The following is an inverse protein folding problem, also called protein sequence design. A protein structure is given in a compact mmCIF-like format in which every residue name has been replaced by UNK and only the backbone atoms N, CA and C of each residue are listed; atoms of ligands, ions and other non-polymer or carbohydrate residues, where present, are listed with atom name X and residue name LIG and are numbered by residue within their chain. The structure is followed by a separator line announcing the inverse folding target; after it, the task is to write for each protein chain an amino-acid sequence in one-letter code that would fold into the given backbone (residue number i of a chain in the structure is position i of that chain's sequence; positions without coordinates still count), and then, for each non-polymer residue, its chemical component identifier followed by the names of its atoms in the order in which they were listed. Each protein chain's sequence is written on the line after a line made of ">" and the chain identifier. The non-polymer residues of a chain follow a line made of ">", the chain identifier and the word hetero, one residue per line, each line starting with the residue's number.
data_IF_793103151527
#
_entry.id   IF_793103151527
#
_cell.length_a   1.000
_cell.length_b   1.000
_cell.length_c   1.000
_cell.angle_alpha   90.00
_cell.angle_beta   90.00
_cell.angle_gamma   90.00
#
_symmetry.space_group_name_H-M   'P 1'
#
loop_
_entity.id
_entity.type
_entity.pdbx_description
1 polymer ?
#
# COMPACT_ATOMS: atom_id res chain seq x y z
N UNK A 1 28.70 -22.40 2.19
CA UNK A 1 27.81 -21.15 2.43
C UNK A 1 27.75 -19.90 1.50
N UNK A 2 26.75 -20.06 0.91
CA UNK A 2 26.43 -18.96 -0.40
C UNK A 2 24.89 -19.08 -1.13
N UNK A 3 23.83 -18.53 -0.91
CA UNK A 3 22.82 -19.16 -1.94
C UNK A 3 21.83 -18.19 -1.31
N UNK A 4 21.52 -17.03 0.31
CA UNK A 4 20.60 -16.73 0.40
C UNK A 4 20.33 -15.21 0.51
N UNK A 5 21.43 -14.30 -0.35
CA UNK A 5 21.91 -12.82 -0.71
C UNK A 5 20.38 -12.30 -1.42
N UNK A 6 20.09 -12.72 -2.35
CA UNK A 6 19.30 -12.85 -3.46
C UNK A 6 18.22 -12.33 -2.70
N UNK A 7 17.41 -12.97 -2.33
CA UNK A 7 16.47 -12.96 -1.01
C UNK A 7 15.93 -12.62 -0.58
N UNK A 8 17.01 -12.29 0.63
CA UNK A 8 17.36 -10.95 1.72
C UNK A 8 17.28 -9.82 1.19
N UNK A 9 17.80 -9.15 0.24
CA UNK A 9 17.75 -7.83 -0.23
C UNK A 9 16.33 -7.36 -0.87
N UNK A 10 15.66 -8.56 -2.04
CA UNK A 10 14.28 -8.79 -1.92
C UNK A 10 13.03 -8.37 -0.63
N UNK A 11 13.76 -9.09 0.22
CA UNK A 11 12.55 -9.34 1.27
C UNK A 11 12.73 -7.50 1.82
N UNK A 12 14.21 -7.18 2.24
CA UNK A 12 14.72 -5.59 2.90
C UNK A 12 13.69 -4.77 1.79
N UNK A 13 13.94 -4.92 1.05
CA UNK A 13 13.20 -3.68 -0.11
C UNK A 13 11.54 -3.84 0.09
N UNK A 14 11.04 -4.86 0.35
CA UNK A 14 9.29 -5.18 0.29
C UNK A 14 9.38 -4.89 1.42
N UNK A 15 10.01 -4.81 2.42
CA UNK A 15 9.84 -4.46 3.91
C UNK A 15 9.61 -2.93 3.89
N UNK A 16 10.72 -2.38 3.04
CA UNK A 16 10.77 -0.53 3.33
C UNK A 16 10.03 -0.49 2.54
N UNK A 17 9.04 -1.06 1.17
CA UNK A 17 8.07 -0.24 0.41
C UNK A 17 6.80 -0.63 1.34
N UNK A 18 6.58 -1.98 2.58
CA UNK A 18 5.31 -1.64 2.95
C UNK A 18 5.34 -1.13 4.30
N UNK A 19 6.39 -0.52 4.73
CA UNK A 19 6.78 0.65 5.83
C UNK A 19 6.95 1.77 5.90
N UNK A 20 6.92 2.18 4.07
CA UNK A 20 7.08 3.03 3.72
C UNK A 20 5.04 3.72 3.22
N UNK A 21 4.40 2.76 2.63
CA UNK A 21 2.87 2.67 2.73
C UNK A 21 2.20 3.04 3.77
N UNK A 22 2.72 2.23 5.01
CA UNK A 22 1.66 1.88 6.30
C UNK A 22 2.52 3.54 6.83
N UNK A 23 3.62 4.16 6.97
CA UNK A 23 3.35 5.69 7.75
C UNK A 23 2.99 6.34 6.86
N UNK A 24 2.50 6.39 5.88
CA UNK A 24 1.61 7.41 4.89
C UNK A 24 -0.12 7.36 5.18
N UNK A 25 -0.11 6.01 5.11
CA UNK A 25 -1.35 5.70 5.61
C UNK A 25 -2.15 6.34 6.74
N UNK A 26 -1.06 5.91 7.75
CA UNK A 26 -1.40 6.72 9.27
C UNK A 26 -0.90 7.81 9.53
N UNK A 27 -0.20 8.81 8.60
CA UNK A 27 0.34 10.36 9.09
C UNK A 27 -0.84 10.67 8.25
N UNK A 28 -1.36 10.25 6.72
CA UNK A 28 -2.45 11.26 6.59
C UNK A 28 -3.88 11.09 7.20
N UNK A 29 -4.12 9.90 8.05
CA UNK A 29 -5.45 9.55 8.52
C UNK A 29 -5.80 9.96 9.58
N UNK A 30 -4.47 10.38 10.46
CA UNK A 30 -4.12 11.44 11.74
C UNK A 30 -4.55 12.45 11.32
N UNK A 31 -4.03 13.31 10.25
CA UNK A 31 -4.47 14.59 9.61
C UNK A 31 -5.92 15.05 9.11
N UNK A 32 -6.89 14.14 9.01
CA UNK A 32 -8.18 13.93 8.47
C UNK A 32 -8.90 14.62 9.72
N UNK A 33 -9.74 15.57 9.72
CA UNK A 33 -10.38 15.75 10.94
C UNK A 33 -12.00 15.76 10.79
N UNK A 34 -12.07 14.41 9.42
CA UNK A 34 -13.30 13.91 9.03
C UNK A 34 -14.45 14.84 9.17
N UNK A 35 -14.77 16.27 8.76
CA UNK A 35 -15.62 17.42 9.12
C UNK A 35 -16.28 17.17 7.64
N UNK A 36 -15.87 16.94 6.23
CA UNK A 36 -16.23 17.44 5.17
C UNK A 36 -16.52 15.68 4.36
N UNK A 37 -17.56 15.59 3.55
CA UNK A 37 -17.68 14.57 2.88
C UNK A 37 -16.66 13.39 2.52
N UNK A 38 -16.06 13.84 1.87
CA UNK A 38 -14.84 13.55 1.15
C UNK A 38 -13.55 13.19 2.10
N UNK A 39 -13.22 14.03 3.48
CA UNK A 39 -12.47 13.40 4.50
C UNK A 39 -12.83 12.08 5.00
N UNK A 40 -14.60 11.96 5.08
CA UNK A 40 -14.93 10.82 5.97
C UNK A 40 -14.83 9.29 5.05
N UNK A 41 -15.00 9.49 3.52
CA UNK A 41 -14.82 8.82 2.50
C UNK A 41 -13.19 8.55 2.21
N UNK A 42 -12.07 9.34 2.44
CA UNK A 42 -10.88 9.40 2.24
C UNK A 42 -10.84 8.12 3.72
N UNK A 43 -11.28 8.94 4.89
CA UNK A 43 -10.34 8.17 5.88
C UNK A 43 -11.50 6.87 6.35
N UNK A 44 -12.45 6.01 5.22
CA UNK A 44 -12.71 5.03 4.87
C UNK A 44 -11.69 3.95 4.04
N UNK A 45 -11.55 4.87 2.86
CA UNK A 45 -10.28 4.33 1.93
C UNK A 45 -8.99 3.82 3.02
N UNK A 46 -8.56 4.82 3.73
CA UNK A 46 -7.43 4.64 4.06
C UNK A 46 -7.36 3.44 5.49
N UNK A 47 -9.01 3.12 6.02
CA UNK A 47 -8.48 2.21 6.85
C UNK A 47 -9.17 0.85 5.97
N UNK A 48 -9.46 0.66 5.06
CA UNK A 48 -9.66 -0.47 3.92
C UNK A 48 -7.87 -1.06 3.35
N UNK A 49 -7.17 0.21 3.13
CA UNK A 49 -6.01 -0.27 2.78
C UNK A 49 -4.78 -0.43 3.93
N UNK A 50 -5.09 0.04 4.85
CA UNK A 50 -4.30 -0.29 6.27
C UNK A 50 -4.72 -1.81 6.52
N UNK A 51 -6.17 -2.21 6.04
CA UNK A 51 -6.37 -3.80 6.51
C UNK A 51 -5.99 -4.44 5.53
N UNK A 52 -5.67 -4.23 4.25
CA UNK A 52 -5.07 -4.98 3.51
C UNK A 52 -3.57 -4.89 3.74
N UNK A 53 -2.56 -4.02 3.83
CA UNK A 53 -1.23 -3.92 4.21
C UNK A 53 -0.93 -4.88 5.08
N UNK A 54 -2.14 -4.96 6.30
CA UNK A 54 -1.59 -6.12 7.32
C UNK A 54 -1.88 -7.24 6.70
N UNK A 55 -2.80 -7.79 5.71
CA UNK A 55 -2.78 -9.09 5.18
C UNK A 55 -1.58 -9.06 4.35
N UNK A 56 -1.43 -8.26 3.47
CA UNK A 56 0.26 -8.83 2.91
C UNK A 56 1.12 -9.04 3.79
N UNK A 57 1.48 -8.20 4.77
CA UNK A 57 2.57 -8.42 5.71
C UNK A 57 2.61 -9.88 6.14
N UNK A 58 1.25 -10.13 6.78
CA UNK A 58 0.92 -11.61 7.04
C UNK A 58 1.01 -12.91 6.64
N UNK A 59 0.44 -12.36 4.98
CA UNK A 59 1.05 -13.53 3.90
C UNK A 59 2.26 -13.43 3.84
N UNK A 60 3.18 -12.29 3.93
CA UNK A 60 4.51 -12.76 3.83
C UNK A 60 5.28 -13.00 4.58
N UNK A 61 4.99 -12.70 5.81
CA UNK A 61 5.39 -12.78 7.15
C UNK A 61 5.29 -14.53 7.33
N UNK A 62 4.24 -15.07 7.23
CA UNK A 62 4.11 -16.63 6.84
C UNK A 62 4.76 -17.51 6.05
N UNK A 63 5.26 -16.86 4.75
CA UNK A 63 5.93 -17.70 4.18
C UNK A 63 5.18 -18.48 3.01
N UNK A 64 3.72 -17.70 2.60
CA UNK A 64 2.44 -18.12 2.05
C UNK A 64 2.91 -18.25 0.59
N UNK A 65 2.44 -19.03 -0.37
CA UNK A 65 2.42 -19.43 -1.55
C UNK A 65 2.98 -17.79 -2.29
N UNK A 66 3.69 -17.81 -3.40
CA UNK A 66 4.19 -16.21 -3.73
C UNK A 66 3.16 -16.08 -4.71
N UNK A 67 1.77 -16.88 -5.10
CA UNK A 67 0.27 -16.68 -5.66
C UNK A 67 -0.66 -15.82 -4.96
N UNK A 68 -0.65 -16.46 -2.82
CA UNK A 68 -1.21 -15.41 -2.14
C UNK A 68 -0.54 -14.34 -2.08
N UNK A 69 0.33 -13.86 -1.78
CA UNK A 69 1.15 -12.75 -1.83
C UNK A 69 1.20 -11.80 -2.82
N UNK A 70 1.27 -12.54 -3.96
CA UNK A 70 0.84 -11.38 -5.03
C UNK A 70 -0.62 -11.14 -5.50
N UNK A 71 -1.34 -11.88 -5.07
CA UNK A 71 -2.80 -11.29 -5.07
C UNK A 71 -3.21 -10.47 -4.06
N UNK A 72 -2.48 -10.56 -2.60
CA UNK A 72 -2.45 -9.78 -1.40
C UNK A 72 -2.45 -8.28 -2.04
N UNK A 73 -1.02 -8.38 -2.90
CA UNK A 73 -0.41 -6.67 -3.12
C UNK A 73 -1.23 -6.27 -4.60
N UNK A 74 -2.14 -7.33 -5.69
CA UNK A 74 -2.88 -6.77 -6.26
C UNK A 74 -3.90 -6.24 -5.74
N UNK A 75 -4.60 -6.67 -4.63
CA UNK A 75 -6.04 -5.98 -3.98
C UNK A 75 -5.17 -5.30 -3.30
N UNK A 76 -4.40 -4.58 -2.83
CA UNK A 76 -3.45 -3.33 -2.03
C UNK A 76 -3.49 -2.30 -3.35
N UNK A 77 -2.80 -2.86 -4.05
CA UNK A 77 -2.72 -1.42 -5.31
C UNK A 77 -4.42 -1.67 -5.90
N UNK A 78 -5.38 -2.29 -5.70
CA UNK A 78 -6.42 -1.82 -6.34
C UNK A 78 -7.31 -0.82 -5.15
N UNK A 79 -7.03 -1.26 -4.13
CA UNK A 79 -7.78 -0.11 -3.36
C UNK A 79 -6.90 0.88 -2.95
N UNK A 80 -5.97 1.42 -3.27
CA UNK A 80 -5.11 2.76 -3.68
C UNK A 80 -5.25 3.48 -4.84
N UNK A 81 -5.73 2.79 -5.91
CA UNK A 81 -6.63 2.99 -6.86
C UNK A 81 -7.91 3.67 -7.09
N UNK A 82 -8.92 2.95 -6.29
CA UNK A 82 -9.89 3.33 -5.86
C UNK A 82 -10.02 4.77 -4.46
N UNK A 83 -9.38 4.59 -3.84
CA UNK A 83 -9.04 5.66 -3.13
C UNK A 83 -8.63 7.50 -3.98
N UNK A 84 -7.70 6.87 -5.15
CA UNK A 84 -7.01 7.84 -6.09
C UNK A 84 -8.38 8.53 -6.67
N UNK A 85 -9.21 7.61 -6.93
CA UNK A 85 -10.84 7.91 -7.86
C UNK A 85 -11.77 8.63 -7.27
N UNK A 86 -11.52 8.28 -6.45
CA UNK A 86 -13.38 8.83 -5.24
C UNK A 86 -12.71 10.52 -4.83
N UNK A 87 -11.49 10.49 -4.66
CA UNK A 87 -10.91 12.22 -4.94
C UNK A 87 -10.53 12.87 -6.27
N UNK A 88 -11.13 12.06 -7.55
CA UNK A 88 -10.98 12.88 -8.80
C UNK A 88 -11.37 14.27 -8.93
N UNK A 89 -12.96 14.39 -8.12
CA UNK A 89 -14.39 15.77 -8.26
C UNK A 89 -13.87 15.99 -7.09
N UNK A 90 -13.32 15.89 -5.78
CA UNK A 90 -13.10 16.80 -4.69
C UNK A 90 -12.48 17.44 -4.33
N UNK A 91 -12.68 18.53 -3.48
CA UNK A 91 -11.86 19.73 -3.28
C UNK A 91 -10.76 19.62 -2.45
N UNK A 92 -10.41 18.52 -2.16
CA UNK A 92 -9.30 17.59 -1.64
C UNK A 92 -8.06 18.59 -1.82
N UNK A 93 -7.22 19.11 -0.84
CA UNK A 93 -6.21 19.92 -0.65
C UNK A 93 -4.89 19.24 -1.74
N UNK A 94 -4.07 19.97 -2.39
CA UNK A 94 -3.16 19.29 -3.23
C UNK A 94 -2.19 18.57 -2.46
N UNK A 95 -2.29 18.53 -0.83
CA UNK A 95 -0.92 17.73 -0.43
C UNK A 95 -1.35 16.66 -0.56
N UNK A 96 -3.23 16.62 0.46
CA UNK A 96 -3.38 15.35 0.23
C UNK A 96 -3.53 14.36 -0.94
N UNK A 97 -3.86 15.15 -2.01
CA UNK A 97 -3.90 14.55 -3.08
C UNK A 97 -2.75 13.65 -3.88
N UNK A 98 -1.30 14.77 -3.13
CA UNK A 98 -0.33 14.12 -3.80
C UNK A 98 0.37 12.71 -2.80
N UNK A 99 -0.07 12.80 -1.09
CA UNK A 99 -0.18 11.66 0.00
C UNK A 99 -0.53 10.16 -1.19
N UNK A 100 -1.68 10.73 -1.49
CA UNK A 100 -2.68 9.26 -1.93
C UNK A 100 -2.23 8.75 -3.42
N UNK A 101 -1.35 9.61 -4.04
CA UNK A 101 -0.85 9.10 -5.42
C UNK A 101 0.27 8.91 -5.05
N UNK A 102 1.43 9.06 -3.92
CA UNK A 102 2.24 8.47 -3.65
C UNK A 102 2.03 7.18 -2.90
N UNK A 103 1.27 6.76 -2.08
CA UNK A 103 0.76 5.80 -1.79
C UNK A 103 0.09 4.71 -3.09
N UNK A 104 -0.25 5.23 -3.80
CA UNK A 104 -0.75 4.10 -4.91
C UNK A 104 0.73 3.71 -5.92
N UNK A 105 1.42 4.84 -5.85
CA UNK A 105 2.57 4.51 -6.55
C UNK A 105 3.80 3.36 -5.92
N UNK A 106 3.56 3.09 -4.63
CA UNK A 106 3.99 2.53 -3.45
C UNK A 106 3.76 1.31 -3.72
N UNK A 107 2.60 0.90 -3.73
CA UNK A 107 1.59 0.37 -3.87
C UNK A 107 1.59 -0.63 -4.97
N UNK A 108 1.64 0.41 -6.15
CA UNK A 108 2.20 -0.58 -7.53
C UNK A 108 3.49 -1.04 -7.33
N UNK A 109 4.81 -0.39 -7.11
CA UNK A 109 5.93 -1.09 -6.54
C UNK A 109 6.25 -1.74 -5.57
N UNK A 110 5.48 -2.33 -4.41
CA UNK A 110 5.32 -3.55 -4.18
C UNK A 110 4.89 -5.05 -5.26
N UNK A 111 3.63 -4.57 -5.98
CA UNK A 111 2.99 -5.64 -6.68
C UNK A 111 4.33 -5.64 -7.96
N UNK A 112 4.81 -4.91 -8.10
CA UNK A 112 5.74 -4.91 -9.41
C UNK A 112 7.32 -5.68 -9.06
N UNK A 113 7.82 -5.26 -7.82
CA UNK A 113 9.06 -6.07 -6.86
C UNK A 113 8.39 -7.59 -6.62
N UNK A 114 7.33 -7.66 -6.26
CA UNK A 114 7.15 -9.25 -6.17
C UNK A 114 6.69 -9.67 -7.50
N UNK A 115 6.18 -9.28 -8.31
CA UNK A 115 5.88 -9.92 -9.55
C UNK A 115 7.61 -10.49 -10.05
N UNK A 116 8.64 -9.51 -10.22
CA UNK A 116 9.78 -9.77 -11.00
C UNK A 116 10.60 -10.64 -10.18
N UNK A 117 10.29 -10.84 -8.86
CA UNK A 117 11.14 -11.77 -7.79
C UNK A 117 10.82 -13.57 -8.44
N UNK A 118 9.44 -13.48 -9.14
CA UNK A 118 8.53 -14.75 -9.85
C UNK A 118 9.06 -15.16 -11.27
N UNK A 119 9.66 -14.39 -11.65
CA UNK A 119 10.27 -14.35 -13.07
C UNK A 119 12.03 -14.93 -13.16
#
# INVERSE_FOLDING_TARGET
>A
MSGNAPNQALLEALGKLIKDVQDLVMLLGQGLSRAKPWQRQLSAHLADIDRQLQVLRMTVAMEKQDGEILEAAEQLAGLSRLAGAALAGSRVDPTTRAAIKLIGDLTVRIRTTLQEARG
#
